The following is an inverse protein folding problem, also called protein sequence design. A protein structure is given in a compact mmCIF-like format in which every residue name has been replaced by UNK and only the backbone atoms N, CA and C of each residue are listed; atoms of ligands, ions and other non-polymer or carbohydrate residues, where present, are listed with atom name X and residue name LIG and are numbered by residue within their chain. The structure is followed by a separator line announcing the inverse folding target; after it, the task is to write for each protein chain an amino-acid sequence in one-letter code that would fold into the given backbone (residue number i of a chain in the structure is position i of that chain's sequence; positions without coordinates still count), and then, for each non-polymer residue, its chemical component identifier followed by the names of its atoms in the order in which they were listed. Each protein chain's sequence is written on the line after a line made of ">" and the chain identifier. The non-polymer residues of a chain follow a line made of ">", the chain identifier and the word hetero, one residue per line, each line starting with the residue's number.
data_IF_911154438944
#
_entry.id   IF_911154438944
#
_cell.length_a   1.000
_cell.length_b   1.000
_cell.length_c   1.000
_cell.angle_alpha   90.00
_cell.angle_beta   90.00
_cell.angle_gamma   90.00
#
_symmetry.space_group_name_H-M   'P 1'
#
loop_
_entity.id
_entity.type
_entity.pdbx_description
1 polymer ?
#
# COMPACT_ATOMS: atom_id res chain seq x y z
N UNK A 1 1.17 -0.49 4.69
CA UNK A 1 1.77 0.72 3.63
C UNK A 1 3.14 1.05 3.58
N UNK A 2 3.85 0.80 2.62
CA UNK A 2 5.42 0.50 2.97
C UNK A 2 6.12 2.13 3.39
N UNK A 3 6.93 1.80 4.83
CA UNK A 3 7.28 3.06 5.42
C UNK A 3 8.26 3.86 4.62
N UNK A 4 8.13 5.42 5.00
CA UNK A 4 8.34 6.41 4.41
C UNK A 4 10.10 6.28 4.60
N UNK A 5 10.72 5.78 5.68
CA UNK A 5 12.00 5.59 5.69
C UNK A 5 12.26 4.48 4.48
N UNK A 6 12.03 4.54 4.30
CA UNK A 6 12.18 3.34 2.83
C UNK A 6 12.35 4.25 1.65
N UNK A 7 10.99 4.66 1.31
CA UNK A 7 10.70 5.70 0.38
C UNK A 7 11.71 6.56 0.66
N UNK A 8 12.27 7.34 1.37
CA UNK A 8 13.58 8.29 1.90
C UNK A 8 15.16 8.09 0.79
N UNK A 9 15.25 6.75 1.62
CA UNK A 9 16.31 6.52 0.91
C UNK A 9 16.25 6.40 -0.34
N UNK A 10 15.70 6.33 -1.22
CA UNK A 10 15.31 7.01 -3.11
C UNK A 10 15.26 7.96 -3.28
N UNK A 11 14.45 8.84 -2.43
CA UNK A 11 14.02 9.99 -2.66
C UNK A 11 14.53 10.74 -0.78
N UNK A 12 15.92 11.11 -1.10
CA UNK A 12 16.60 11.74 0.28
C UNK A 12 16.06 13.20 0.10
N UNK A 13 16.17 13.95 -0.83
CA UNK A 13 15.73 15.45 -0.76
C UNK A 13 13.77 15.47 -0.54
N UNK A 14 13.40 14.42 -0.92
CA UNK A 14 11.56 15.20 -0.61
C UNK A 14 11.17 15.15 0.43
N UNK A 15 10.17 15.83 0.34
CA UNK A 15 9.29 16.36 1.67
C UNK A 15 8.48 15.14 2.47
N UNK A 16 8.01 15.45 3.43
CA UNK A 16 7.10 14.73 3.94
C UNK A 16 5.92 14.08 3.31
N UNK A 17 5.22 15.20 2.40
CA UNK A 17 4.08 15.07 1.62
C UNK A 17 4.54 14.88 0.40
N UNK A 18 5.67 14.91 0.04
CA UNK A 18 6.15 14.12 -1.63
C UNK A 18 6.19 12.26 -1.06
N UNK A 19 6.81 12.22 -0.30
CA UNK A 19 7.33 10.89 0.11
C UNK A 19 5.44 9.77 0.50
N UNK A 20 4.36 10.41 1.24
CA UNK A 20 3.37 10.16 1.38
C UNK A 20 2.50 10.16 -0.25
N UNK A 21 2.56 11.15 -1.19
CA UNK A 21 2.10 11.07 -2.37
C UNK A 21 3.05 10.05 -3.43
N UNK A 22 4.02 9.51 -3.12
CA UNK A 22 4.81 8.32 -3.69
C UNK A 22 4.23 6.84 -3.08
N UNK A 23 4.09 7.46 -1.46
CA UNK A 23 3.76 5.82 -0.40
C UNK A 23 2.77 5.36 -1.26
N UNK A 24 1.66 6.42 -1.36
CA UNK A 24 0.08 6.00 -2.25
C UNK A 24 0.52 5.75 -3.80
N UNK A 25 0.62 6.23 -4.18
CA UNK A 25 1.18 5.72 -6.06
C UNK A 25 1.63 4.25 -5.86
N UNK A 26 2.90 4.14 -4.86
CA UNK A 26 3.42 2.39 -4.92
C UNK A 26 2.38 1.32 -4.46
N UNK A 27 1.69 2.28 -3.33
CA UNK A 27 0.67 0.96 -3.18
C UNK A 27 -0.47 1.03 -4.44
N UNK A 28 -1.35 1.66 -4.99
CA UNK A 28 -2.18 1.66 -5.57
C UNK A 28 -1.27 0.89 -7.31
N UNK A 29 -0.54 1.16 -7.17
CA UNK A 29 0.54 0.25 -8.47
C UNK A 29 0.73 -1.30 -7.91
N UNK A 30 1.12 -1.53 -6.91
CA UNK A 30 1.20 -2.84 -6.26
C UNK A 30 -0.18 -3.58 -5.99
N UNK A 31 -1.20 -2.83 -5.80
CA UNK A 31 -2.85 -3.44 -6.22
C UNK A 31 -3.10 -3.47 -7.14
N UNK A 32 -2.90 -2.57 -8.13
CA UNK A 32 -2.52 -3.38 -9.50
C UNK A 32 -2.34 -4.24 -10.45
N UNK A 33 -0.82 -4.44 -9.58
CA UNK A 33 -0.08 -5.44 -10.06
C UNK A 33 -0.72 -6.78 -9.73
N UNK A 34 -1.49 -6.52 -7.99
CA UNK A 34 -1.58 -8.24 -7.69
C UNK A 34 -3.20 -8.17 -8.05
N UNK A 35 -3.75 -7.16 -8.82
CA UNK A 35 -5.14 -7.31 -9.10
C UNK A 35 -4.98 -8.26 -10.50
N UNK A 36 -3.75 -7.52 -11.49
CA UNK A 36 -3.27 -8.19 -12.78
C UNK A 36 -3.15 -9.91 -12.70
N UNK A 37 -2.19 -9.84 -11.63
CA UNK A 37 -1.99 -11.69 -11.52
C UNK A 37 -3.03 -12.46 -11.08
N UNK A 38 -3.33 -11.95 -9.97
CA UNK A 38 -3.92 -12.59 -9.01
C UNK A 38 -5.16 -12.72 -8.90
N UNK A 39 -6.41 -11.74 -9.67
CA UNK A 39 -7.75 -11.60 -10.12
C UNK A 39 -8.29 -11.04 -8.85
N UNK A 40 -9.62 -10.99 -8.56
CA UNK A 40 -10.18 -11.02 -7.33
C UNK A 40 -9.68 -11.68 -6.20
N UNK A 41 -9.08 -12.70 -6.82
CA UNK A 41 -8.81 -13.95 -4.88
C UNK A 41 -7.93 -12.88 -4.17
N UNK A 42 -7.17 -12.01 -4.69
CA UNK A 42 -6.43 -11.63 -4.00
C UNK A 42 -6.65 -10.21 -2.86
N UNK A 43 -7.70 -10.45 -3.27
CA UNK A 43 -8.71 -8.73 -2.46
C UNK A 43 -9.62 -9.43 -0.71
N UNK A 44 -9.82 -10.95 -1.41
CA UNK A 44 -10.64 -11.32 -0.68
C UNK A 44 -10.84 -11.98 0.75
N UNK A 45 -9.63 -11.29 1.65
CA UNK A 45 -8.93 -11.35 3.00
C UNK A 45 -8.72 -9.96 3.69
N UNK A 46 -8.70 -9.04 2.94
CA UNK A 46 -9.16 -7.89 3.68
C UNK A 46 -10.15 -7.32 4.45
N UNK A 47 -11.09 -7.97 3.46
CA UNK A 47 -12.82 -7.86 4.84
C UNK A 47 -12.54 -8.17 6.37
N UNK A 48 -12.21 -6.66 6.64
CA UNK A 48 -12.26 -6.73 8.14
C UNK A 48 -12.64 -7.39 9.16
N UNK A 49 -11.45 -8.19 9.77
CA UNK A 49 -11.70 -9.16 10.70
C UNK A 49 -13.30 -8.44 11.85
N UNK A 50 -14.49 -8.94 11.96
CA UNK A 50 -15.95 -9.04 12.36
C UNK A 50 -15.15 -9.22 13.76
N UNK A 51 -15.21 -8.02 14.65
CA UNK A 51 -14.87 -8.32 16.26
C UNK A 51 -16.18 -9.19 16.77
N UNK A 52 -15.81 -10.44 16.53
CA UNK A 52 -16.66 -11.70 17.95
C UNK A 52 -16.27 -11.03 18.67
N UNK A 53 -17.46 -10.24 19.65
CA UNK A 53 -17.24 -9.52 20.63
C UNK A 53 -18.60 -9.87 21.49
N UNK A 54 -19.54 -10.85 21.66
CA UNK A 54 -20.15 -11.33 22.93
C UNK A 54 -21.62 -11.09 22.62
#
# INVERSE_FOLDING_TARGET
>A
MLPLEIIKKYYPNASEEELKEIQEVVYLLSCAVMQHFYGSKWMGDFEVPEQEGK
#
